data_IF_911493011139
#
_entry.id   IF_911493011139
#
_cell.length_a   1.000
_cell.length_b   1.000
_cell.length_c   1.000
_cell.angle_alpha   90.00
_cell.angle_beta   90.00
_cell.angle_gamma   90.00
#
_symmetry.space_group_name_H-M   'P 1'
#
loop_
_entity.id
_entity.type
_entity.pdbx_description
1 polymer ?
#
# COMPACT_ATOMS: atom_id res chain seq x y z
N UNK A 1 -11.63 -3.28 -69.03
CA UNK A 1 -11.73 -3.29 -67.87
C UNK A 1 -10.91 -4.85 -67.13
N UNK A 2 -10.10 -4.67 -66.23
CA UNK A 2 -9.48 -5.64 -64.93
C UNK A 2 -10.20 -5.69 -64.02
N UNK A 3 -10.88 -7.22 -64.32
CA UNK A 3 -11.60 -7.85 -62.91
C UNK A 3 -10.50 -7.88 -61.92
N UNK A 4 -10.58 -7.75 -60.86
CA UNK A 4 -10.03 -7.80 -59.93
C UNK A 4 -10.79 -8.97 -59.00
N UNK A 5 -10.04 -10.57 -59.02
CA UNK A 5 -10.33 -11.65 -58.51
C UNK A 5 -9.93 -11.39 -56.91
N UNK A 6 -10.97 -11.07 -56.45
CA UNK A 6 -10.80 -11.19 -54.69
C UNK A 6 -10.52 -12.77 -53.99
N UNK A 7 -9.24 -12.84 -53.90
CA UNK A 7 -8.71 -14.36 -53.10
C UNK A 7 -9.75 -14.48 -52.10
N UNK A 8 -10.39 -14.96 -51.33
CA UNK A 8 -10.85 -15.60 -50.36
C UNK A 8 -9.88 -16.43 -49.31
N UNK A 9 -10.36 -16.36 -48.33
CA UNK A 9 -9.73 -16.63 -47.04
C UNK A 9 -10.07 -18.44 -46.50
N UNK A 10 -9.50 -18.93 -46.45
CA UNK A 10 -9.53 -20.54 -46.55
C UNK A 10 -9.76 -21.02 -45.13
N UNK A 11 -10.81 -21.97 -44.52
CA UNK A 11 -10.56 -22.06 -43.03
C UNK A 11 -9.28 -22.68 -42.12
N UNK A 12 -8.62 -22.96 -43.41
CA UNK A 12 -7.10 -23.68 -42.65
C UNK A 12 -6.35 -22.65 -42.61
N UNK A 13 -6.30 -21.35 -43.67
CA UNK A 13 -5.07 -20.56 -43.13
C UNK A 13 -6.30 -19.47 -41.81
N UNK A 14 -7.07 -19.18 -41.31
CA UNK A 14 -8.02 -18.83 -40.10
C UNK A 14 -7.72 -20.16 -39.20
N UNK A 15 -7.50 -21.37 -39.31
CA UNK A 15 -7.30 -21.96 -38.02
C UNK A 15 -5.91 -21.78 -37.69
N UNK A 16 -4.99 -21.62 -38.63
CA UNK A 16 -3.44 -21.60 -38.78
C UNK A 16 -3.36 -20.14 -37.60
N UNK A 17 -4.03 -19.01 -37.56
CA UNK A 17 -3.58 -18.06 -37.25
C UNK A 17 -3.95 -18.10 -35.54
N UNK A 18 -5.25 -18.82 -35.42
CA UNK A 18 -6.17 -19.12 -33.78
C UNK A 18 -4.48 -19.89 -33.70
N UNK A 19 -4.58 -20.62 -34.24
CA UNK A 19 -3.24 -21.61 -33.35
C UNK A 19 -1.92 -20.93 -33.18
N UNK A 20 -1.35 -20.11 -33.89
CA UNK A 20 -0.26 -19.32 -33.53
C UNK A 20 -0.81 -18.16 -32.85
N UNK A 21 -2.01 -17.39 -32.49
CA UNK A 21 -2.22 -16.63 -31.16
C UNK A 21 -2.56 -17.10 -30.22
N UNK A 22 -3.39 -18.41 -29.88
CA UNK A 22 -3.36 -19.29 -28.14
C UNK A 22 -2.05 -19.63 -28.15
N UNK A 23 -0.98 -20.29 -29.13
CA UNK A 23 0.55 -20.23 -28.39
C UNK A 23 1.27 -19.30 -27.63
N UNK A 24 1.24 -18.11 -28.70
CA UNK A 24 1.89 -16.67 -28.42
C UNK A 24 1.06 -16.30 -26.78
N UNK A 25 -0.29 -16.24 -26.66
CA UNK A 25 -0.81 -15.76 -25.46
C UNK A 25 -0.37 -17.04 -24.50
N UNK A 26 0.08 -18.07 -24.20
CA UNK A 26 -0.03 -19.22 -23.30
C UNK A 26 1.31 -19.27 -23.06
N UNK A 27 2.53 -18.69 -23.49
CA UNK A 27 3.70 -18.18 -23.77
C UNK A 27 3.86 -16.78 -22.43
N UNK A 28 2.76 -15.69 -23.30
CA UNK A 28 3.29 -14.67 -22.76
C UNK A 28 2.42 -14.31 -21.24
N UNK A 29 0.70 -15.26 -20.90
CA UNK A 29 0.30 -15.04 -20.19
C UNK A 29 0.99 -14.65 -18.97
N UNK A 30 1.66 -15.72 -18.20
CA UNK A 30 2.22 -15.78 -17.13
C UNK A 30 3.65 -14.41 -16.25
N UNK A 31 4.09 -14.39 -17.53
CA UNK A 31 5.03 -13.13 -17.23
C UNK A 31 4.00 -11.65 -17.30
N UNK A 32 3.39 -11.70 -18.14
CA UNK A 32 2.16 -10.45 -18.09
C UNK A 32 2.11 -10.43 -16.78
N UNK A 33 1.38 -11.35 -15.91
CA UNK A 33 1.18 -11.47 -14.88
C UNK A 33 1.87 -10.87 -13.60
N UNK A 34 3.19 -11.67 -13.87
CA UNK A 34 4.35 -11.52 -12.91
C UNK A 34 4.57 -9.47 -13.20
N UNK A 35 4.67 -9.71 -14.18
CA UNK A 35 5.12 -7.93 -14.23
C UNK A 35 4.25 -6.99 -13.60
N UNK A 36 2.57 -7.38 -13.88
CA UNK A 36 1.88 -6.36 -12.76
C UNK A 36 1.91 -6.74 -11.19
N UNK A 37 1.97 -7.90 -10.93
CA UNK A 37 2.17 -7.76 -9.21
C UNK A 37 3.46 -7.17 -8.85
N UNK A 38 4.84 -7.56 -9.03
CA UNK A 38 6.06 -6.45 -9.21
C UNK A 38 5.67 -5.02 -9.34
N UNK A 39 5.15 -4.70 -10.27
CA UNK A 39 4.15 -3.08 -10.35
C UNK A 39 3.62 -2.33 -9.38
N UNK A 40 2.90 -3.62 -8.84
CA UNK A 40 1.44 -3.16 -7.59
C UNK A 40 2.09 -2.93 -6.55
N UNK A 41 3.67 -3.69 -6.43
CA UNK A 41 4.33 -3.63 -5.06
C UNK A 41 4.64 -2.58 -5.01
N UNK A 42 5.53 -2.53 -6.08
CA UNK A 42 6.51 -1.04 -6.08
C UNK A 42 5.42 -0.14 -5.81
N UNK A 43 4.05 0.13 -7.15
CA UNK A 43 2.95 1.16 -6.48
C UNK A 43 2.68 1.57 -4.91
N UNK A 44 2.70 0.26 -4.28
CA UNK A 44 2.06 0.56 -3.20
C UNK A 44 3.34 0.92 -1.90
N UNK A 45 4.61 0.95 -2.68
CA UNK A 45 5.50 1.24 -1.55
C UNK A 45 6.00 2.78 -1.88
N UNK A 46 5.82 3.29 -3.09
CA UNK A 46 5.81 4.10 -3.47
C UNK A 46 4.54 5.23 -2.60
N UNK A 47 3.58 5.14 -2.91
CA UNK A 47 2.53 5.43 -2.17
C UNK A 47 2.63 5.21 -0.41
N UNK A 48 3.36 4.84 -0.13
CA UNK A 48 3.64 4.44 1.32
C UNK A 48 4.68 5.60 2.23
N UNK A 49 5.69 5.63 0.96
CA UNK A 49 7.23 6.89 0.81
C UNK A 49 6.64 7.95 0.93
N UNK A 50 5.59 8.38 -0.36
CA UNK A 50 5.20 9.81 -0.46
C UNK A 50 4.36 10.07 1.04
N UNK A 51 3.14 9.03 1.82
CA UNK A 51 2.67 9.38 2.99
C UNK A 51 3.86 9.56 4.15
N UNK A 52 4.75 8.57 4.39
CA UNK A 52 6.00 9.16 5.54
C UNK A 52 6.53 10.68 5.26
N UNK A 53 6.44 10.87 3.82
CA UNK A 53 7.20 12.15 3.65
C UNK A 53 5.99 13.40 4.18
N UNK A 54 5.03 13.22 4.16
CA UNK A 54 3.54 13.98 4.00
C UNK A 54 3.39 13.87 5.57
N UNK A 55 3.55 13.04 6.30
CA UNK A 55 3.56 13.02 7.71
C UNK A 55 4.59 13.63 8.79
N UNK A 56 5.78 13.82 7.57
CA UNK A 56 7.22 14.23 8.29
C UNK A 56 6.63 15.57 8.02
N UNK A 57 6.36 16.21 6.97
CA UNK A 57 6.41 17.20 6.88
C UNK A 57 4.95 17.74 8.15
N UNK A 58 4.13 16.96 8.26
CA UNK A 58 2.70 17.32 9.07
C UNK A 58 3.51 17.90 10.45
N UNK A 59 4.18 16.76 11.00
CA UNK A 59 5.27 16.64 12.37
C UNK A 59 5.88 18.09 12.27
N UNK A 60 6.89 18.36 11.19
CA UNK A 60 7.30 19.85 11.16
C UNK A 60 6.45 20.90 10.86
N UNK A 61 5.38 20.79 10.24
CA UNK A 61 4.44 22.74 10.79
C UNK A 61 4.30 22.31 12.29
N UNK A 62 3.31 21.06 12.43
CA UNK A 62 2.96 20.85 14.07
C UNK A 62 3.69 20.55 15.22
N UNK A 63 4.68 20.06 14.95
CA UNK A 63 5.73 19.83 16.25
C UNK A 63 4.91 18.48 16.83
N UNK A 64 4.09 17.92 16.45
CA UNK A 64 3.66 16.63 16.68
C UNK A 64 3.19 16.07 15.38
N UNK A 65 2.57 14.71 15.25
CA UNK A 65 2.35 13.78 14.72
C UNK A 65 0.77 13.62 14.78
N UNK A 66 -0.07 13.59 13.65
CA UNK A 66 -1.92 13.76 14.12
C UNK A 66 -2.19 13.06 15.53
N UNK A 67 -3.01 13.33 16.16
CA UNK A 67 -3.40 12.97 17.02
C UNK A 67 -4.08 11.45 17.27
N UNK A 68 -4.92 11.57 16.41
CA UNK A 68 -4.85 9.62 15.88
C UNK A 68 -3.94 8.83 15.83
N UNK A 69 -3.03 9.26 15.37
CA UNK A 69 -1.94 8.60 15.40
C UNK A 69 -0.99 8.17 16.93
N UNK A 70 -1.60 8.76 17.82
CA UNK A 70 -1.05 9.08 18.86
C UNK A 70 -1.85 8.60 20.01
N UNK A 71 -2.46 7.96 19.70
CA UNK A 71 -3.79 7.16 20.49
C UNK A 71 -3.28 5.59 21.10
N UNK A 72 -2.79 5.24 20.27
CA UNK A 72 -1.78 3.53 20.82
C UNK A 72 -0.57 4.18 21.59
N UNK A 73 0.00 2.93 22.30
CA UNK A 73 1.22 3.01 22.84
C UNK A 73 2.33 2.73 21.29
N UNK A 74 3.53 3.31 21.53
CA UNK A 74 4.54 3.51 20.67
C UNK A 74 4.67 1.87 20.15
N UNK A 75 4.88 1.98 18.66
CA UNK A 75 5.35 0.41 17.95
C UNK A 75 4.34 -0.68 17.98
N UNK A 76 2.40 0.08 18.18
CA UNK A 76 1.95 -0.50 18.01
C UNK A 76 1.27 -0.11 16.89
N UNK A 77 0.57 -0.78 15.62
CA UNK A 77 -0.22 0.39 14.61
C UNK A 77 -1.15 1.01 14.49
N UNK A 78 -1.37 1.85 14.38
CA UNK A 78 -2.80 1.95 13.55
C UNK A 78 -3.54 1.54 12.47
N UNK A 79 -4.60 1.07 12.30
CA UNK A 79 -4.96 0.02 11.40
C UNK A 79 -5.99 1.60 10.53
N UNK A 80 -5.36 1.93 9.27
CA UNK A 80 -6.32 2.58 7.89
C UNK A 80 -7.97 2.01 7.91
N UNK A 81 -7.94 0.35 7.78
CA UNK A 81 -9.32 -0.17 7.49
C UNK A 81 -10.51 0.19 8.40
N UNK A 82 -10.33 0.56 9.56
CA UNK A 82 -11.21 1.39 10.94
C UNK A 82 -11.32 2.68 9.61
N UNK A 83 -12.52 2.90 10.08
CA UNK A 83 -13.58 3.75 9.34
C UNK A 83 -12.89 5.25 9.95
N UNK A 84 -13.11 5.08 11.38
CA UNK A 84 -12.39 6.69 12.10
C UNK A 84 -11.14 7.04 11.36
N UNK A 85 -10.28 5.97 11.64
CA UNK A 85 -8.46 6.17 11.29
C UNK A 85 -8.47 6.63 9.77
N UNK A 86 -9.58 5.76 9.47
CA UNK A 86 -9.95 6.39 7.56
C UNK A 86 -9.74 7.66 7.64
N UNK A 87 -10.84 8.31 7.73
CA UNK A 87 -11.49 9.81 7.98
C UNK A 87 -10.41 10.37 8.63
N UNK A 88 -9.73 10.04 9.78
CA UNK A 88 -8.71 11.15 10.55
C UNK A 88 -7.45 11.34 9.56
N UNK A 89 -7.04 10.20 9.19
CA UNK A 89 -5.96 10.28 8.14
C UNK A 89 -6.07 10.94 6.95
N UNK A 90 -6.95 10.88 6.30
CA UNK A 90 -7.58 11.66 5.21
C UNK A 90 -7.66 13.20 5.99
N UNK A 91 -8.50 13.50 7.35
CA UNK A 91 -8.25 15.13 7.41
C UNK A 91 -7.05 15.31 7.82
N UNK A 92 -6.08 14.43 8.09
CA UNK A 92 -4.91 15.14 8.42
C UNK A 92 -4.04 15.53 7.13
N UNK A 93 -3.98 14.67 6.40
CA UNK A 93 -2.90 15.03 5.25
C UNK A 93 -3.72 15.83 4.09
N UNK A 94 -4.97 15.69 4.11
CA UNK A 94 -5.82 16.49 2.83
C UNK A 94 -6.40 17.83 3.28
N UNK A 95 -6.70 17.99 4.98
CA UNK A 95 -7.46 18.86 5.44
C UNK A 95 -8.83 19.35 4.91
N UNK A 96 -9.41 18.42 4.65
CA UNK A 96 -11.14 17.88 3.93
C UNK A 96 -11.50 16.65 4.58
N UNK A 97 -12.66 16.65 4.85
CA UNK A 97 -13.61 15.49 5.24
C UNK A 97 -13.59 14.70 3.79
N UNK A 98 -13.37 13.34 3.67
CA UNK A 98 -13.89 12.71 2.66
C UNK A 98 -15.09 12.22 2.77
N UNK A 99 -15.98 12.19 1.33
CA UNK A 99 -17.76 11.29 1.95
C UNK A 99 -17.27 10.00 1.06
N UNK A 100 -17.62 9.07 1.54
CA UNK A 100 -17.60 7.99 0.92
C UNK A 100 -18.64 7.23 -0.08
N UNK A 101 -19.38 7.92 0.07
CA UNK A 101 -20.65 7.93 -0.47
C UNK A 101 -20.92 8.69 -1.65
N UNK A 102 -20.37 10.06 -1.85
CA UNK A 102 -20.02 10.41 -2.73
C UNK A 102 -18.87 10.52 -4.14
N UNK A 103 -17.86 10.16 -2.75
CA UNK A 103 -16.60 10.63 -3.04
C UNK A 103 -16.14 11.66 -3.63
N UNK A 104 -15.99 12.84 -2.67
CA UNK A 104 -16.14 14.45 -2.85
C UNK A 104 -15.39 14.19 -1.39
N UNK A 105 -14.67 15.62 -1.84
CA UNK A 105 -14.08 16.63 -0.58
C UNK A 105 -14.85 17.36 0.10
N UNK A 106 -15.56 17.21 0.97
CA UNK A 106 -16.51 18.53 2.20
C UNK A 106 -15.36 18.99 2.82
N UNK A 107 -16.08 20.15 3.68
CA UNK A 107 -15.07 20.58 5.10
C UNK A 107 -14.97 20.34 6.26
N UNK A 108 -13.65 19.93 6.83
CA UNK A 108 -13.76 18.90 8.02
C UNK A 108 -14.82 19.80 9.28
N UNK A 109 -15.67 19.02 9.49
CA UNK A 109 -15.93 19.13 10.61
C UNK A 109 -15.41 19.00 11.88
N UNK A 110 -15.89 19.65 13.07
CA UNK A 110 -15.23 19.69 14.74
C UNK A 110 -14.73 18.60 15.05
N UNK A 111 -15.05 17.32 14.94
CA UNK A 111 -14.41 16.29 15.30
C UNK A 111 -12.83 15.40 14.38
N UNK A 112 -13.12 16.08 12.81
CA UNK A 112 -11.98 15.86 11.79
C UNK A 112 -11.17 16.81 12.37
N UNK A 113 -11.56 18.29 12.51
CA UNK A 113 -10.76 19.48 12.63
C UNK A 113 -9.63 19.35 14.08
N UNK A 114 -9.62 18.52 14.81
CA UNK A 114 -8.84 18.25 15.94
C UNK A 114 -7.17 17.90 15.07
N UNK A 115 -7.62 16.92 14.03
CA UNK A 115 -6.28 16.49 13.49
C UNK A 115 -6.16 17.16 12.26
N UNK A 116 -6.26 18.19 11.86
CA UNK A 116 -5.69 19.63 10.99
C UNK A 116 -6.11 20.45 11.27
N UNK A 117 -5.83 20.96 12.22
CA UNK A 117 -6.66 22.00 12.97
C UNK A 117 -6.65 23.81 11.92
N UNK A 118 -5.71 23.53 11.26
CA UNK A 118 -5.61 24.47 10.04
C UNK A 118 -5.72 24.32 8.89
N UNK A 119 -6.47 23.13 8.29
CA UNK A 119 -6.98 22.65 7.01
C UNK A 119 -5.82 22.63 6.34
N UNK A 120 -5.22 22.39 6.24
CA UNK A 120 -3.72 22.34 5.58
C UNK A 120 -3.61 21.41 4.32
N UNK A 121 -3.30 21.81 3.31
CA UNK A 121 -3.55 20.21 2.85
C UNK A 121 -1.80 19.63 2.69
N UNK A 122 -1.53 18.60 3.30
CA UNK A 122 -0.31 17.81 3.15
C UNK A 122 0.17 17.09 1.71
N UNK A 123 -1.13 16.64 1.19
CA UNK A 123 -1.19 15.57 0.56
C UNK A 123 -2.10 15.69 -0.15
N UNK A 124 -2.31 15.88 -1.81
CA UNK A 124 -3.27 15.82 -2.59
C UNK A 124 -3.94 14.57 -2.84
N UNK A 125 -3.49 13.35 -2.39
CA UNK A 125 -4.31 12.18 -2.97
C UNK A 125 -5.13 12.10 -4.20
N UNK A 126 -4.96 11.04 -5.03
CA UNK A 126 -4.85 10.25 -6.01
C UNK A 126 -5.68 9.27 -6.25
N UNK A 127 -6.43 9.06 -7.24
CA UNK A 127 -7.33 7.76 -7.32
C UNK A 127 -6.90 6.60 -7.42
N UNK A 128 -5.38 6.52 -7.24
CA UNK A 128 -4.59 5.52 -7.10
C UNK A 128 -4.17 4.92 -5.62
N UNK A 129 -4.64 5.94 -4.99
CA UNK A 129 -4.40 5.66 -3.31
C UNK A 129 -6.24 5.23 -2.73
N UNK A 130 -7.27 4.92 -3.68
CA UNK A 130 -8.73 4.58 -3.14
C UNK A 130 -8.29 3.40 -3.51
N UNK A 131 -8.91 2.10 -3.17
CA UNK A 131 -9.52 0.67 -3.51
C UNK A 131 -11.30 0.79 -3.67
N UNK A 132 -11.70 -0.09 -3.86
CA UNK A 132 -13.40 -0.53 -4.29
C UNK A 132 -13.95 0.73 -2.94
N UNK A 133 -15.16 1.42 -3.12
CA UNK A 133 -16.21 1.79 -2.44
C UNK A 133 -15.42 3.10 -1.86
N UNK A 134 -14.41 3.54 -2.28
CA UNK A 134 -13.55 4.93 -2.10
C UNK A 134 -12.90 4.76 -0.76
N UNK A 135 -12.65 3.70 -0.28
CA UNK A 135 -11.81 3.38 1.45
C UNK A 135 -10.36 3.58 0.40
N UNK A 136 -9.11 3.62 1.61
CA UNK A 136 -7.57 3.92 0.85
C UNK A 136 -7.30 2.85 1.18
N UNK A 137 -6.66 1.89 -0.08
CA UNK A 137 -5.78 0.87 -0.09
C UNK A 137 -4.97 0.91 -0.80
N UNK A 138 -3.94 -0.36 -0.73
CA UNK A 138 -2.86 -0.61 -1.85
C UNK A 138 -3.45 -1.20 -3.30
N UNK A 139 -2.23 -0.88 -4.11
CA UNK A 139 -2.64 -1.64 -5.23
C UNK A 139 -3.01 -2.57 -5.66
N UNK A 140 -3.42 -3.51 -4.70
CA UNK A 140 -4.28 -5.08 -4.62
C UNK A 140 -5.79 -4.24 -4.46
N UNK A 141 -5.79 -3.29 -3.90
CA UNK A 141 -7.51 -3.12 -3.09
C UNK A 141 -7.39 -3.13 -1.57
N UNK A 142 -6.49 -3.92 -1.26
CA UNK A 142 -6.09 -4.41 0.42
C UNK A 142 -6.33 -2.84 0.94
N UNK A 143 -7.31 -3.13 2.14
CA UNK A 143 -7.27 -1.93 3.34
C UNK A 143 -6.39 -1.93 4.61
N UNK A 144 -5.42 -2.88 4.92
CA UNK A 144 -5.00 -3.51 6.08
C UNK A 144 -3.65 -3.11 6.27
N UNK A 145 -4.03 -1.70 5.74
CA UNK A 145 -2.33 -0.52 6.34
C UNK A 145 -2.41 -0.09 7.29
N UNK A 146 -1.14 -0.52 7.55
CA UNK A 146 -0.75 -0.46 9.21
C UNK A 146 0.16 1.34 9.24
N UNK A 147 0.18 1.60 10.48
CA UNK A 147 0.95 2.90 10.54
C UNK A 147 1.43 3.09 11.82
N UNK A 148 2.69 3.09 11.68
CA UNK A 148 3.54 3.20 12.79
C UNK A 148 4.03 5.14 13.15
N UNK A 149 4.75 5.53 14.38
CA UNK A 149 4.88 6.87 14.13
C UNK A 149 5.98 7.07 15.39
N UNK A 150 7.10 7.86 15.49
CA UNK A 150 7.92 7.85 16.78
C UNK A 150 7.41 8.74 17.08
N UNK A 151 6.90 8.33 18.61
CA UNK A 151 6.45 9.27 19.38
C UNK A 151 7.16 10.08 20.36
N UNK A 152 8.18 9.50 20.40
CA UNK A 152 8.96 10.28 21.69
C UNK A 152 9.97 11.16 21.43
N UNK A 153 10.11 10.78 19.91
CA UNK A 153 11.54 11.39 19.16
C UNK A 153 12.48 11.52 18.55
N UNK A 154 13.21 9.92 19.38
CA UNK A 154 14.55 9.49 19.24
C UNK A 154 15.16 9.07 18.13
N UNK A 155 13.88 8.87 17.00
CA UNK A 155 14.52 9.12 15.84
C UNK A 155 14.05 6.97 15.46
N UNK A 156 13.67 6.25 16.34
CA UNK A 156 13.38 5.12 16.48
C UNK A 156 12.20 4.73 16.23
N UNK A 157 11.87 3.48 16.23
CA UNK A 157 10.44 2.55 16.42
C UNK A 157 10.31 1.96 16.87
N UNK A 158 10.31 1.08 18.11
CA UNK A 158 10.71 -0.41 18.49
C UNK A 158 8.85 -1.28 18.31
N UNK A 159 9.17 -1.75 17.07
CA UNK A 159 7.71 -2.85 17.15
C UNK A 159 7.24 -3.76 18.45
N UNK A 160 5.83 -3.29 18.46
CA UNK A 160 5.55 -4.39 19.66
C UNK A 160 5.74 -5.72 19.21
N UNK A 161 5.90 -6.78 20.20
CA UNK A 161 6.11 -8.59 20.20
C UNK A 161 5.15 -9.02 19.32
N UNK A 162 3.98 -8.70 19.45
CA UNK A 162 2.86 -8.88 18.66
C UNK A 162 2.87 -9.06 17.17
N UNK A 163 3.02 -7.56 16.82
CA UNK A 163 3.75 -6.76 15.64
C UNK A 163 4.59 -7.58 15.03
N UNK A 164 5.97 -7.56 15.88
CA UNK A 164 6.99 -8.01 15.28
C UNK A 164 6.35 -9.82 15.10
N UNK A 165 5.90 -10.75 15.71
CA UNK A 165 5.37 -11.87 15.53
C UNK A 165 4.61 -11.83 14.20
N UNK A 166 3.88 -11.44 13.95
CA UNK A 166 2.38 -10.82 12.29
C UNK A 166 3.91 -10.42 11.38
N UNK A 167 4.44 -9.94 11.49
CA UNK A 167 6.18 -9.55 10.44
C UNK A 167 6.38 -11.02 10.05
N UNK A 168 6.88 -11.71 10.85
CA UNK A 168 7.17 -12.85 10.95
C UNK A 168 6.71 -13.92 9.98
N UNK A 169 5.36 -14.13 10.65
CA UNK A 169 4.97 -15.13 10.10
C UNK A 169 3.98 -14.72 9.01
N UNK A 170 4.36 -13.30 8.45
CA UNK A 170 3.84 -12.71 6.80
C UNK A 170 5.09 -12.77 6.34
N UNK A 171 6.59 -12.95 6.25
CA UNK A 171 7.79 -12.91 5.98
C UNK A 171 8.06 -14.18 5.75
N UNK A 172 8.09 -15.88 6.20
CA UNK A 172 7.85 -16.51 5.86
C UNK A 172 7.74 -17.34 4.84
N UNK A 173 6.80 -16.44 3.99
CA UNK A 173 6.06 -17.51 2.84
C UNK A 173 7.35 -16.64 1.54
N UNK A 174 7.57 -15.50 1.93
CA UNK A 174 8.71 -15.05 1.35
C UNK A 174 10.32 -15.09 1.20
N UNK A 175 10.94 -15.65 2.69
CA UNK A 175 12.28 -15.76 2.67
C UNK A 175 12.34 -17.07 3.90
N UNK A 176 13.50 -18.10 3.88
CA UNK A 176 13.64 -19.02 4.44
C UNK A 176 13.10 -18.82 5.85
N UNK A 177 12.70 -19.62 6.55
CA UNK A 177 12.29 -19.69 8.27
C UNK A 177 13.68 -19.53 8.84
N UNK A 178 14.92 -19.74 8.69
CA UNK A 178 15.66 -19.42 9.53
C UNK A 178 16.41 -17.99 9.32
N UNK A 179 16.24 -17.54 8.07
CA UNK A 179 16.65 -16.71 7.69
C UNK A 179 15.62 -15.23 8.61
N UNK A 180 14.43 -15.49 8.61
CA UNK A 180 13.56 -14.70 9.28
C UNK A 180 13.44 -14.86 11.18
N UNK A 181 13.36 -15.97 11.31
CA UNK A 181 14.26 -15.89 12.91
C UNK A 181 15.11 -14.83 13.18
N UNK A 182 16.23 -15.24 12.12
CA UNK A 182 17.77 -14.25 12.89
C UNK A 182 17.41 -13.05 12.25
N UNK A 183 16.37 -12.36 11.70
CA UNK A 183 16.55 -11.12 11.10
C UNK A 183 15.43 -10.38 11.87
N UNK A 184 14.80 -11.10 12.94
CA UNK A 184 13.30 -10.83 13.56
C UNK A 184 13.88 -10.00 14.77
N UNK A 185 14.99 -9.28 14.88
CA UNK A 185 15.70 -8.77 16.09
C UNK A 185 16.48 -7.51 15.31
N UNK A 186 16.61 -7.45 13.94
CA UNK A 186 16.78 -6.29 13.53
C UNK A 186 15.54 -5.65 12.75
N UNK A 187 14.59 -6.12 12.41
CA UNK A 187 13.22 -5.50 11.85
C UNK A 187 12.60 -5.30 13.05
N UNK A 188 12.77 -6.02 13.95
CA UNK A 188 12.00 -4.69 15.40
C UNK A 188 12.37 -3.78 15.78
N UNK A 189 13.30 -2.92 15.16
CA UNK A 189 13.40 -1.76 14.90
C UNK A 189 13.48 -0.98 13.81
N UNK A 190 12.92 0.22 13.75
CA UNK A 190 12.70 0.34 12.35
C UNK A 190 13.44 1.72 12.81
N UNK A 191 14.43 2.30 11.93
CA UNK A 191 15.27 3.54 12.04
C UNK A 191 14.58 5.03 11.14
N UNK A 192 13.37 5.26 11.54
CA UNK A 192 12.70 6.19 10.82
C UNK A 192 11.92 6.61 11.63
N UNK A 193 11.35 7.90 11.68
CA UNK A 193 9.64 8.53 12.21
C UNK A 193 8.89 8.03 11.70
N UNK A 194 8.45 7.78 10.39
CA UNK A 194 7.32 7.01 10.24
C UNK A 194 7.57 5.20 9.68
N UNK A 195 6.69 4.34 10.26
CA UNK A 195 6.81 3.01 9.52
C UNK A 195 4.98 3.15 8.96
N UNK A 196 5.08 2.91 7.16
CA UNK A 196 4.17 2.16 6.60
C UNK A 196 4.10 0.88 6.07
N UNK A 197 3.14 -0.17 6.71
CA UNK A 197 3.24 -1.77 5.93
C UNK A 197 1.97 -2.42 5.68
N UNK A 198 2.00 -3.02 4.56
CA UNK A 198 1.02 -3.99 4.90
C UNK A 198 1.32 -5.39 4.56
N UNK A 199 0.72 -6.23 4.89
CA UNK A 199 1.18 -7.55 5.08
C UNK A 199 0.19 -8.67 4.06
N UNK A 200 0.72 -9.49 3.47
CA UNK A 200 -0.15 -10.22 3.24
C UNK A 200 -1.01 -10.83 4.11
N UNK A 201 -2.38 -10.89 3.55
CA UNK A 201 -3.92 -11.22 4.39
C UNK A 201 -3.78 -12.93 3.70
N UNK A 202 -3.53 -13.88 5.04
CA UNK A 202 -3.80 -14.87 5.43
C UNK A 202 -5.27 -15.59 4.71
N UNK A 203 -6.03 -14.65 4.82
CA UNK A 203 -7.84 -14.91 4.16
C UNK A 203 -7.50 -15.40 2.80
N UNK A 204 -6.73 -14.59 1.94
CA UNK A 204 -6.69 -14.84 0.13
C UNK A 204 -7.95 -13.80 -0.05
N UNK A 205 -9.09 -13.04 0.90
CA UNK A 205 -9.98 -11.98 0.35
C UNK A 205 -9.35 -11.02 -0.12
N UNK A 206 -7.72 -11.08 -0.29
CA UNK A 206 -7.26 -9.98 -1.23
C UNK A 206 -5.86 -10.16 -1.45
N UNK A 207 -5.25 -10.27 -2.65
CA UNK A 207 -3.80 -10.53 -3.16
C UNK A 207 -2.70 -9.41 -2.52
N UNK A 208 -2.88 -8.91 -1.88
CA UNK A 208 -1.85 -7.63 -1.10
C UNK A 208 -0.49 -9.07 -0.67
N UNK A 209 0.57 -8.06 -1.27
CA UNK A 209 1.78 -9.11 -0.75
C UNK A 209 2.28 -7.94 0.31
N UNK A 210 3.83 -8.70 0.84
CA UNK A 210 4.12 -7.96 2.04
C UNK A 210 4.86 -6.76 1.07
N UNK A 211 4.60 -5.62 2.10
CA UNK A 211 5.05 -4.00 1.38
C UNK A 211 5.00 -2.87 2.65
N UNK A 212 6.36 -2.62 2.75
CA UNK A 212 7.00 -1.78 3.72
C UNK A 212 7.47 -0.57 3.26
N UNK A 213 7.35 0.82 3.92
CA UNK A 213 8.22 2.17 3.85
C UNK A 213 9.32 2.15 3.80
N UNK A 214 9.88 1.47 4.60
CA UNK A 214 11.51 1.11 5.16
C UNK A 214 11.98 -0.39 4.31
N UNK A 215 13.01 -0.31 3.90
CA UNK A 215 13.78 -1.58 3.22
C UNK A 215 14.14 -2.21 3.71
N UNK A 216 13.34 -3.32 4.31
CA UNK A 216 13.57 -4.81 5.00
C UNK A 216 14.44 -5.57 4.68
N UNK A 217 14.32 -5.20 3.33
CA UNK A 217 15.18 -6.59 2.30
C UNK A 217 16.90 -6.51 2.67
N UNK A 218 17.15 -5.35 3.41
CA UNK A 218 18.65 -5.25 4.05
C UNK A 218 18.99 -6.03 5.10
N UNK A 219 18.01 -6.83 5.71
CA UNK A 219 18.11 -7.63 7.05
C UNK A 219 18.28 -8.85 6.82
N UNK A 220 17.80 -9.42 5.26
CA UNK A 220 18.10 -10.77 4.79
C UNK A 220 19.28 -10.96 3.89
N UNK A 221 19.58 -9.81 4.20
CA UNK A 221 21.06 -9.86 2.69
C UNK A 221 22.40 -9.78 3.75
N UNK A 222 23.20 -10.63 3.14
CA UNK A 222 24.91 -10.65 3.62
C UNK A 222 25.82 -9.79 2.51
#
# INVERSE_FOLDING_TARGET
MKSNCKKGFTLIELLVVIAILGVLMGLIGPKVFEILSGSKATKTQSIFRSWVTQLIQYKEHYKYFPPFLLDNVEGDPVLLSDEESHDSFLAALKGKKWDISTQTWGQLDDDLLVENRKSRQFHSFTEDEFGDHGYLADAWGGRDIHIVVDQDGDGLIELSTEVVNRIKVALKKDYDNEDVEDASEKFKVIRDKVGIFVLEDPTGETDSENVFSWDIRKFFSD
#
